data_IF_879385382872
#
_entry.id   IF_879385382872
#
_cell.length_a   1.000
_cell.length_b   1.000
_cell.length_c   1.000
_cell.angle_alpha   90.00
_cell.angle_beta   90.00
_cell.angle_gamma   90.00
#
_symmetry.space_group_name_H-M   'P 1'
#
loop_
_entity.id
_entity.type
_entity.pdbx_description
1 polymer ?
#
# COMPACT_ATOMS: atom_id res chain seq x y z
N UNK A 1 7.23 -24.59 -9.02
CA UNK A 1 6.53 -23.62 -7.99
C UNK A 1 5.80 -24.58 -6.97
N UNK A 2 5.86 -24.60 -5.81
CA UNK A 2 5.33 -25.53 -4.64
C UNK A 2 4.13 -24.83 -3.97
N UNK A 3 3.15 -25.11 -3.57
CA UNK A 3 1.97 -24.36 -3.06
C UNK A 3 1.89 -24.82 -1.86
N UNK A 4 2.40 -24.25 -0.64
CA UNK A 4 2.28 -24.68 0.81
C UNK A 4 0.97 -23.72 1.71
N UNK A 5 0.65 -24.15 2.30
CA UNK A 5 -0.88 -24.12 2.37
C UNK A 5 -0.62 -24.23 4.38
N UNK A 6 -1.01 -23.08 4.90
CA UNK A 6 -0.85 -22.86 6.36
C UNK A 6 -2.23 -22.52 6.68
N UNK A 7 -2.97 -22.70 8.02
CA UNK A 7 -3.63 -22.52 8.66
C UNK A 7 -3.43 -21.11 9.36
N UNK A 8 -4.67 -20.39 9.70
CA UNK A 8 -4.39 -19.22 10.23
C UNK A 8 -4.08 -19.50 11.89
N UNK A 9 -3.79 -20.08 12.80
CA UNK A 9 -3.58 -20.80 13.94
C UNK A 9 -1.58 -20.43 13.62
N UNK A 10 -1.27 -21.30 12.78
CA UNK A 10 0.16 -21.49 12.33
C UNK A 10 0.50 -20.00 12.01
N UNK A 11 -0.34 -19.36 11.46
CA UNK A 11 0.40 -17.78 10.57
C UNK A 11 0.00 -17.02 11.98
N UNK A 12 -0.24 -16.87 12.94
CA UNK A 12 -0.27 -15.90 13.86
C UNK A 12 0.35 -16.69 14.87
N UNK A 13 1.13 -17.75 14.61
CA UNK A 13 2.83 -17.95 15.81
C UNK A 13 3.53 -17.69 15.14
N UNK A 14 3.58 -17.23 13.60
CA UNK A 14 4.93 -16.64 13.14
C UNK A 14 5.29 -15.28 13.63
N UNK A 15 6.90 -15.46 13.82
CA UNK A 15 7.37 -14.37 14.44
C UNK A 15 7.26 -13.10 13.32
N UNK A 16 6.37 -12.25 13.71
CA UNK A 16 6.68 -10.99 13.12
C UNK A 16 7.68 -10.31 12.75
N UNK A 17 8.02 -9.80 11.39
CA UNK A 17 9.10 -9.51 10.50
C UNK A 17 9.11 -8.12 10.43
N UNK A 18 8.04 -7.27 11.02
CA UNK A 18 7.87 -5.98 10.58
C UNK A 18 8.54 -5.32 11.82
N UNK A 19 9.67 -4.47 12.05
CA UNK A 19 10.24 -3.60 13.12
C UNK A 19 9.30 -2.76 13.15
N UNK A 20 8.38 -2.77 13.33
CA UNK A 20 7.05 -1.42 14.07
C UNK A 20 7.79 -0.35 14.47
N UNK A 21 8.21 -0.52 15.58
CA UNK A 21 9.09 0.05 16.63
C UNK A 21 10.09 1.29 15.98
N UNK A 22 11.16 0.57 14.90
CA UNK A 22 11.66 1.71 14.23
C UNK A 22 10.44 2.65 13.28
N UNK A 23 10.11 2.13 12.23
CA UNK A 23 8.42 2.91 11.96
C UNK A 23 8.30 3.70 12.72
N UNK A 24 7.31 3.80 14.27
CA UNK A 24 6.97 4.48 14.75
C UNK A 24 7.92 5.66 14.98
N UNK A 25 9.67 5.41 15.28
CA UNK A 25 9.97 6.71 15.61
C UNK A 25 11.18 7.59 14.31
N UNK A 26 10.36 6.77 13.03
CA UNK A 26 11.19 7.74 11.70
C UNK A 26 10.51 9.07 11.76
N UNK A 27 11.46 10.07 11.09
CA UNK A 27 11.03 11.21 10.95
C UNK A 27 10.24 10.96 9.90
N UNK A 28 9.38 12.46 9.10
CA UNK A 28 8.61 12.76 8.05
C UNK A 28 9.98 12.31 7.16
N UNK A 29 10.99 13.54 7.33
CA UNK A 29 12.22 13.44 5.84
C UNK A 29 12.99 12.12 5.48
N UNK A 30 12.79 11.15 6.69
CA UNK A 30 13.20 9.94 6.52
C UNK A 30 12.37 9.07 5.72
N UNK A 31 11.28 8.94 6.48
CA UNK A 31 9.97 8.01 5.96
C UNK A 31 9.89 8.85 3.78
N UNK A 32 10.09 9.88 3.44
CA UNK A 32 10.22 10.56 2.19
C UNK A 32 11.46 9.76 1.63
N UNK A 33 12.67 9.66 1.83
CA UNK A 33 13.92 9.41 1.62
C UNK A 33 13.45 7.90 1.23
N UNK A 34 13.13 7.08 2.27
CA UNK A 34 12.49 5.42 2.43
C UNK A 34 11.69 5.04 1.06
N UNK A 35 10.36 5.87 0.78
CA UNK A 35 9.46 5.76 -0.43
C UNK A 35 10.45 6.25 -1.47
N UNK A 36 11.17 7.22 -1.49
CA UNK A 36 12.08 7.61 -2.80
C UNK A 36 13.02 6.25 -3.35
N UNK A 37 13.58 6.20 -2.42
CA UNK A 37 14.68 4.81 -2.65
C UNK A 37 13.73 3.39 -2.91
N UNK A 38 12.54 3.13 -2.96
CA UNK A 38 11.50 1.73 -2.62
C UNK A 38 11.49 1.41 -4.03
N UNK A 39 12.15 0.53 -4.80
CA UNK A 39 12.68 -0.03 -6.02
C UNK A 39 10.89 -0.50 -6.38
N UNK A 40 10.46 -0.75 -5.61
CA UNK A 40 8.81 -1.44 -5.93
C UNK A 40 7.75 -0.82 -5.38
N UNK A 41 8.30 0.48 -5.03
CA UNK A 41 6.87 1.71 -5.33
C UNK A 41 7.25 3.08 -4.64
N UNK A 42 7.87 3.68 -5.57
CA UNK A 42 8.69 5.05 -5.07
C UNK A 42 7.44 6.26 -5.49
N UNK A 43 7.16 6.84 -5.13
CA UNK A 43 6.40 8.06 -5.07
C UNK A 43 5.85 8.62 -6.49
N UNK A 44 5.02 9.03 -6.90
CA UNK A 44 5.03 9.53 -8.46
C UNK A 44 5.55 11.48 -8.79
N UNK A 45 6.30 11.21 -9.36
CA UNK A 45 7.04 12.33 -9.86
C UNK A 45 5.67 13.00 -9.90
N UNK A 46 5.91 14.34 -10.08
CA UNK A 46 5.21 15.98 -10.52
C UNK A 46 4.40 15.48 -12.22
N UNK A 47 5.12 15.54 -12.79
CA UNK A 47 4.76 15.11 -14.34
C UNK A 47 3.96 14.10 -14.70
N UNK A 48 3.92 12.56 -13.61
CA UNK A 48 3.25 11.71 -13.33
C UNK A 48 1.55 11.69 -12.86
N UNK A 49 1.78 12.55 -11.45
CA UNK A 49 0.84 13.13 -10.91
C UNK A 49 -0.51 13.90 -12.00
N UNK A 50 0.46 14.71 -12.50
CA UNK A 50 -0.50 15.91 -13.26
C UNK A 50 -1.59 15.02 -14.48
N UNK A 51 -1.06 13.41 -14.75
CA UNK A 51 -1.54 12.93 -15.91
C UNK A 51 -3.32 12.13 -15.19
N UNK A 52 -2.79 12.49 -13.25
CA UNK A 52 -4.12 12.10 -13.31
C UNK A 52 -5.08 12.68 -13.44
N UNK A 53 -6.17 11.95 -13.94
CA UNK A 53 -7.89 12.64 -14.25
C UNK A 53 -8.67 11.87 -12.97
N UNK A 54 -9.64 12.72 -12.59
CA UNK A 54 -10.74 12.29 -11.79
C UNK A 54 -11.89 11.52 -12.74
N UNK A 55 -12.30 10.41 -12.50
CA UNK A 55 -12.99 9.63 -13.19
C UNK A 55 -14.23 10.22 -13.52
N UNK A 56 -14.64 9.98 -14.31
CA UNK A 56 -16.21 10.34 -14.93
C UNK A 56 -17.52 10.37 -13.86
N UNK A 57 -18.16 11.58 -14.12
CA UNK A 57 -19.47 10.94 -13.10
C UNK A 57 -20.15 9.22 -13.15
N UNK A 58 -20.66 9.20 -14.54
CA UNK A 58 -21.02 7.77 -14.83
C UNK A 58 -20.18 6.97 -14.47
N UNK A 59 -19.07 6.87 -14.52
CA UNK A 59 -18.43 5.85 -13.98
C UNK A 59 -18.32 5.58 -12.48
N UNK A 60 -18.38 6.97 -11.68
CA UNK A 60 -18.56 7.10 -10.26
C UNK A 60 -20.18 6.10 -9.53
N UNK A 61 -20.87 6.58 -10.58
CA UNK A 61 -22.81 5.68 -10.26
C UNK A 61 -22.74 4.43 -10.25
N UNK A 62 -21.82 4.00 -11.15
CA UNK A 62 -21.52 2.50 -11.43
C UNK A 62 -21.11 1.62 -10.21
N UNK A 63 -20.36 2.52 -9.43
CA UNK A 63 -19.64 1.77 -7.91
C UNK A 63 -20.55 2.16 -7.17
N UNK A 64 -21.66 3.24 -6.71
CA UNK A 64 -22.35 3.60 -5.89
C UNK A 64 -23.60 2.71 -6.10
N UNK A 65 -23.65 1.92 -6.55
CA UNK A 65 -24.80 0.84 -6.44
C UNK A 65 -24.33 -0.29 -5.85
N UNK A 66 -25.03 -0.39 -4.21
CA UNK A 66 -25.32 -1.48 -3.61
C UNK A 66 -24.92 -1.49 -2.20
N UNK A 67 -25.73 -0.51 -1.19
CA UNK A 67 -25.20 -0.32 -0.04
C UNK A 67 -27.12 -0.72 0.35
N UNK A 68 -28.21 -1.51 -0.20
CA UNK A 68 -29.15 -1.79 0.30
C UNK A 68 -28.99 -3.18 1.37
#
# INVERSE_FOLDING_TARGET
MTIEKHTKDELEKLKDRSDIERLKNMTDEEIEEAAKSDPDNPPLTDEQLKKFKRPSEEYRRRFQKNDD
#
